data_IF_624236540396
#
_entry.id   IF_624236540396
#
_cell.length_a   1.000
_cell.length_b   1.000
_cell.length_c   1.000
_cell.angle_alpha   90.00
_cell.angle_beta   90.00
_cell.angle_gamma   90.00
#
_symmetry.space_group_name_H-M   'P 1'
#
loop_
_entity.id
_entity.type
_entity.pdbx_description
1 polymer ?
#
# COMPACT_ATOMS: atom_id res chain seq x y z
N UNK A 1 -16.61 -10.70 -16.12
CA UNK A 1 -16.14 -10.06 -15.51
C UNK A 1 -15.47 -9.37 -15.34
N UNK A 2 -15.42 -9.39 -15.31
CA UNK A 2 -15.34 -8.78 -14.47
C UNK A 2 -14.86 -8.42 -14.10
N UNK A 3 -14.33 -7.92 -13.89
CA UNK A 3 -13.46 -6.59 -13.70
C UNK A 3 -13.44 -6.55 -12.44
N UNK A 4 -13.18 -7.76 -11.77
CA UNK A 4 -12.45 -7.40 -10.50
C UNK A 4 -11.28 -6.98 -10.83
N UNK A 5 -10.82 -5.98 -10.43
CA UNK A 5 -9.11 -5.48 -9.93
C UNK A 5 -8.43 -6.78 -9.08
N UNK A 6 -7.71 -7.02 -9.38
CA UNK A 6 -7.04 -7.86 -8.58
C UNK A 6 -6.25 -7.17 -7.20
N UNK A 7 -6.13 -8.12 -6.66
CA UNK A 7 -5.86 -8.02 -5.22
C UNK A 7 -4.96 -6.88 -4.92
N UNK A 8 -3.77 -7.13 -5.66
CA UNK A 8 -2.95 -6.03 -5.61
C UNK A 8 -3.18 -4.98 -5.94
N UNK A 9 -3.75 -4.99 -7.37
CA UNK A 9 -3.90 -3.10 -8.00
C UNK A 9 -4.99 -2.43 -6.96
N UNK A 10 -5.74 -3.30 -6.40
CA UNK A 10 -6.54 -2.30 -5.15
C UNK A 10 -5.91 -1.97 -4.02
N UNK A 11 -5.07 -2.60 -3.45
CA UNK A 11 -3.82 -2.08 -3.14
C UNK A 11 -3.20 -0.83 -3.40
N UNK A 12 -2.45 -1.03 -4.52
CA UNK A 12 -1.33 0.17 -4.41
C UNK A 12 -2.51 1.37 -5.21
N UNK A 13 -3.96 0.99 -5.83
CA UNK A 13 -4.84 2.19 -6.07
C UNK A 13 -5.19 2.98 -4.51
N UNK A 14 -5.35 2.10 -3.88
CA UNK A 14 -5.95 2.49 -2.37
C UNK A 14 -4.53 3.37 -1.57
N UNK A 15 -3.16 2.94 -1.71
CA UNK A 15 -2.17 3.49 -1.66
C UNK A 15 -1.46 4.83 -2.17
N UNK A 16 -1.89 4.92 -3.42
CA UNK A 16 -1.74 6.03 -4.42
C UNK A 16 -2.13 7.58 -3.64
N UNK A 17 -3.06 7.63 -3.32
CA UNK A 17 -3.86 8.92 -2.70
C UNK A 17 -3.61 8.71 -0.95
N UNK A 18 -3.11 10.78 -1.12
CA UNK A 18 -2.26 10.54 0.13
C UNK A 18 -3.29 10.70 1.41
N UNK A 19 -4.32 11.00 1.40
CA UNK A 19 -5.51 11.10 2.39
C UNK A 19 -5.32 9.39 3.09
N UNK A 20 -5.50 8.60 1.91
CA UNK A 20 -5.78 7.15 2.80
C UNK A 20 -4.23 7.01 3.36
N UNK A 21 -3.13 7.31 2.84
CA UNK A 21 -1.89 7.10 3.50
C UNK A 21 -2.02 7.44 4.74
N UNK A 22 -2.27 8.93 4.54
CA UNK A 22 -2.40 9.69 6.23
C UNK A 22 -3.32 8.49 7.44
N UNK A 23 -4.30 7.98 6.56
CA UNK A 23 -5.28 7.07 7.70
C UNK A 23 -4.30 6.08 8.35
N UNK A 24 -3.89 5.24 6.94
CA UNK A 24 -3.14 4.24 7.58
C UNK A 24 -2.15 4.80 8.55
N UNK A 25 -1.36 5.58 8.19
CA UNK A 25 -0.19 5.88 9.21
C UNK A 25 -0.76 6.26 10.58
N UNK A 26 -2.03 7.21 10.51
CA UNK A 26 -3.00 7.30 11.95
C UNK A 26 -3.09 5.88 12.72
N UNK A 27 -3.41 4.87 11.92
CA UNK A 27 -3.90 3.89 12.56
C UNK A 27 -2.70 2.46 12.84
N UNK A 28 -1.49 2.91 12.31
CA UNK A 28 -0.58 2.22 12.71
C UNK A 28 -0.26 2.26 14.36
N UNK A 29 0.17 1.35 14.90
CA UNK A 29 0.74 1.07 16.39
C UNK A 29 -1.00 1.05 17.10
N UNK A 30 -2.15 1.99 16.84
CA UNK A 30 -3.32 2.21 17.22
C UNK A 30 -4.02 0.63 17.33
N UNK A 31 -4.70 0.39 17.97
CA UNK A 31 -6.06 -1.07 18.00
C UNK A 31 -7.14 -0.13 17.08
N UNK A 32 -8.54 -0.80 17.97
CA UNK A 32 -9.10 -0.07 16.93
C UNK A 32 -9.13 1.66 17.79
N UNK A 33 -10.18 2.26 16.89
CA UNK A 33 -10.31 3.88 16.80
C UNK A 33 -11.46 3.51 16.03
N UNK A 34 -12.08 4.81 16.51
CA UNK A 34 -13.99 5.25 16.46
C UNK A 34 -13.55 6.14 14.88
N UNK A 35 -14.29 5.49 13.89
CA UNK A 35 -14.31 6.84 12.72
C UNK A 35 -14.31 8.34 12.78
N UNK A 36 -15.11 8.62 13.78
CA UNK A 36 -14.85 9.49 13.99
C UNK A 36 -13.81 10.80 14.37
N UNK A 37 -13.08 9.58 15.50
CA UNK A 37 -12.12 10.16 16.37
C UNK A 37 -10.75 10.09 14.84
N UNK A 38 -11.04 9.01 14.42
CA UNK A 38 -9.72 8.64 12.99
C UNK A 38 -10.20 10.05 12.20
N UNK A 39 -11.31 10.45 11.70
CA UNK A 39 -11.44 11.46 11.04
C UNK A 39 -11.14 12.53 11.51
N UNK A 40 -10.71 12.88 12.50
CA UNK A 40 -10.67 14.29 12.92
C UNK A 40 -9.79 15.39 12.68
N UNK A 41 -8.56 14.83 12.34
CA UNK A 41 -7.74 15.49 12.14
C UNK A 41 -7.51 15.63 10.16
N UNK A 42 -8.23 14.89 9.76
CA UNK A 42 -8.27 15.11 8.28
C UNK A 42 -9.69 16.59 7.99
N UNK A 43 -9.36 17.61 7.06
CA UNK A 43 -10.66 18.10 6.70
C UNK A 43 -11.16 17.97 5.50
N UNK A 44 -11.79 16.77 5.51
CA UNK A 44 -12.92 16.43 4.97
C UNK A 44 -13.87 16.07 5.46
N UNK A 45 -15.13 16.03 4.24
CA UNK A 45 -16.55 15.97 4.39
C UNK A 45 -16.86 14.13 5.06
N UNK A 46 -17.83 13.70 6.08
CA UNK A 46 -17.70 12.46 6.57
C UNK A 46 -18.17 11.64 5.53
N UNK A 47 -18.64 12.32 4.28
CA UNK A 47 -19.24 11.28 2.70
C UNK A 47 -17.72 11.34 2.58
N UNK A 48 -16.98 12.32 2.44
CA UNK A 48 -15.60 12.10 1.41
C UNK A 48 -14.82 10.97 2.22
N UNK A 49 -15.02 11.15 3.83
CA UNK A 49 -14.05 10.52 4.73
C UNK A 49 -14.40 8.82 4.63
N UNK A 50 -16.04 8.42 4.55
CA UNK A 50 -16.53 7.28 4.04
C UNK A 50 -15.78 6.40 3.23
N UNK A 51 -15.43 7.13 1.82
CA UNK A 51 -15.49 6.80 0.44
C UNK A 51 -14.04 6.71 0.42
N UNK A 52 -12.90 7.27 1.40
CA UNK A 52 -11.37 6.52 1.55
C UNK A 52 -11.56 5.62 2.55
N UNK A 53 -12.43 5.21 3.74
CA UNK A 53 -12.37 4.16 4.12
C UNK A 53 -12.85 2.65 3.42
N UNK A 54 -13.81 2.84 2.27
CA UNK A 54 -14.41 2.45 1.21
C UNK A 54 -13.45 1.79 0.62
N UNK A 55 -12.51 2.70 0.33
CA UNK A 55 -11.31 2.04 -0.38
C UNK A 55 -10.26 1.56 0.06
N UNK A 56 -10.18 1.79 1.12
CA UNK A 56 -9.00 0.86 1.98
C UNK A 56 -9.95 -0.57 2.82
N UNK A 57 -10.72 -0.57 2.75
CA UNK A 57 -11.70 -1.58 2.86
C UNK A 57 -11.61 -2.74 2.40
N UNK A 58 -11.76 -2.39 0.75
CA UNK A 58 -11.90 -3.66 0.00
C UNK A 58 -10.28 -3.43 -0.55
N UNK A 59 -9.41 -2.88 -0.38
CA UNK A 59 -7.79 -3.16 -0.55
C UNK A 59 -7.19 -3.68 0.79
N UNK A 60 -8.28 -4.34 1.74
CA UNK A 60 -7.90 -5.33 2.25
C UNK A 60 -6.98 -4.59 3.41
N UNK A 61 -6.84 -3.05 3.77
CA UNK A 61 -6.11 -2.69 4.33
C UNK A 61 -6.17 -2.33 5.56
N UNK A 62 -7.76 -2.03 5.66
CA UNK A 62 -8.27 -1.91 7.10
C UNK A 62 -9.64 -3.15 7.45
N UNK A 63 -9.75 -3.04 8.34
CA UNK A 63 -11.01 -3.63 9.05
C UNK A 63 -12.36 -2.83 10.11
N UNK A 64 -13.63 -2.74 9.49
CA UNK A 64 -14.26 -1.70 9.68
C UNK A 64 -15.37 -3.04 10.65
N UNK A 65 -15.42 -2.54 11.89
CA UNK A 65 -16.28 -3.20 12.56
C UNK A 65 -17.45 -2.62 13.77
N UNK A 66 -18.25 -3.01 13.30
CA UNK A 66 -19.75 -2.47 14.07
C UNK A 66 -19.89 -2.66 15.46
N UNK A 67 -19.71 -2.56 16.41
CA UNK A 67 -20.70 -2.54 17.85
C UNK A 67 -21.58 -1.06 18.61
N UNK A 68 -22.50 -2.24 18.65
CA UNK A 68 -23.43 -0.86 18.53
C UNK A 68 -24.21 -0.02 17.50
N UNK A 69 -23.55 1.28 17.66
CA UNK A 69 -23.28 2.24 17.45
C UNK A 69 -22.34 2.84 17.33
N UNK A 70 -21.06 2.57 17.53
CA UNK A 70 -19.80 2.60 17.42
C UNK A 70 -19.32 1.91 16.22
N UNK A 71 -18.59 2.88 15.14
CA UNK A 71 -17.98 2.34 13.83
C UNK A 71 -16.33 2.42 14.33
N UNK A 72 -15.88 1.33 14.29
CA UNK A 72 -14.49 1.29 14.81
C UNK A 72 -13.41 0.81 13.09
N UNK A 73 -12.59 0.89 13.07
CA UNK A 73 -11.67 0.59 12.38
C UNK A 73 -10.37 0.35 12.97
N UNK A 74 -9.57 -0.70 12.09
CA UNK A 74 -8.27 -0.96 12.57
C UNK A 74 -7.77 -1.50 11.74
N UNK A 75 -6.46 -1.72 11.18
CA UNK A 75 -5.59 -2.12 10.28
C UNK A 75 -5.94 -3.80 9.97
N UNK A 76 -5.43 -4.00 9.04
CA UNK A 76 -5.63 -5.57 8.16
C UNK A 76 -3.97 -5.59 7.47
N UNK A 77 -3.70 -7.14 7.62
CA UNK A 77 -2.63 -7.07 7.15
C UNK A 77 -2.41 -7.73 6.04
N UNK A 78 -3.47 -7.99 5.58
CA UNK A 78 -3.74 -9.18 3.85
C UNK A 78 -3.30 -7.93 3.12
N UNK A 79 -3.78 -7.02 2.68
CA UNK A 79 -3.09 -5.95 1.79
C UNK A 79 -2.06 -5.63 1.24
N UNK A 80 -1.48 -5.08 2.53
CA UNK A 80 0.11 -4.74 2.88
C UNK A 80 1.05 -6.59 2.22
N UNK A 81 0.35 -7.55 3.18
CA UNK A 81 1.13 -8.47 2.33
C UNK A 81 1.25 -8.58 0.91
N UNK A 82 -0.22 -8.86 0.65
CA UNK A 82 -0.35 -8.65 -1.11
C UNK A 82 0.80 -7.89 -1.78
N UNK A 83 0.77 -6.77 -1.46
CA UNK A 83 2.10 -5.46 -2.46
C UNK A 83 3.11 -6.11 -1.55
N UNK A 84 3.41 -6.21 -0.60
CA UNK A 84 4.69 -6.82 -0.51
C UNK A 84 5.31 -7.95 -1.24
N UNK A 85 4.67 -8.73 -0.92
CA UNK A 85 4.82 -9.93 -2.29
C UNK A 85 5.00 -9.41 -3.44
N UNK A 86 4.37 -8.42 -4.28
CA UNK A 86 4.36 -8.10 -5.55
C UNK A 86 6.34 -7.56 -5.92
N UNK A 87 6.09 -6.56 -4.09
CA UNK A 87 7.29 -5.82 -5.11
C UNK A 87 8.90 -6.68 -4.53
N UNK A 88 8.70 -7.17 -3.63
CA UNK A 88 9.60 -8.38 -3.62
C UNK A 88 10.13 -9.36 -4.54
N UNK A 89 9.02 -9.58 -5.07
CA UNK A 89 9.10 -10.41 -6.51
C UNK A 89 9.55 -9.00 -7.80
N UNK A 90 9.20 -8.11 -7.88
CA UNK A 90 10.04 -6.59 -9.04
C UNK A 90 11.18 -6.75 -8.24
N UNK A 91 11.71 -6.14 -6.97
CA UNK A 91 12.92 -5.95 -6.62
C UNK A 91 13.75 -7.51 -6.84
N UNK A 92 13.47 -8.11 -6.81
CA UNK A 92 14.64 -9.79 -6.95
C UNK A 92 14.82 -9.49 -8.82
N UNK A 93 13.62 -9.46 -9.46
CA UNK A 93 13.79 -9.37 -10.77
C UNK A 93 14.85 -8.13 -11.33
N UNK A 94 14.33 -6.78 -10.83
CA UNK A 94 15.17 -5.52 -11.20
C UNK A 94 16.60 -6.02 -10.36
N UNK A 95 16.65 -6.27 -9.42
CA UNK A 95 18.31 -6.75 -8.68
C UNK A 95 19.32 -7.74 -10.06
N UNK A 96 18.88 -8.59 -10.31
CA UNK A 96 19.27 -9.64 -11.51
C UNK A 96 19.40 -8.91 -12.64
N UNK A 97 18.30 -7.78 -12.98
CA UNK A 97 19.01 -7.03 -14.24
C UNK A 97 20.05 -6.09 -13.90
N UNK A 98 20.08 -5.30 -12.57
CA UNK A 98 20.68 -4.70 -12.26
C UNK A 98 22.28 -5.60 -12.09
N UNK A 99 22.25 -6.75 -11.42
CA UNK A 99 23.14 -6.90 -11.80
C UNK A 99 24.44 -7.43 -12.51
N UNK A 100 23.37 -7.89 -13.73
CA UNK A 100 23.81 -8.22 -15.13
C UNK A 100 24.86 -7.39 -15.61
N UNK A 101 23.63 -5.83 -15.64
CA UNK A 101 24.41 -4.60 -16.47
C UNK A 101 25.64 -4.18 -15.76
N UNK A 102 25.62 -4.03 -13.90
CA UNK A 102 26.90 -3.98 -13.57
C UNK A 102 28.01 -4.78 -14.30
N UNK A 103 28.19 -6.61 -14.49
CA UNK A 103 28.85 -6.77 -14.57
C UNK A 103 29.29 -6.47 -16.13
N UNK A 104 28.36 -6.56 -16.81
CA UNK A 104 28.26 -6.04 -18.58
C UNK A 104 29.30 -4.46 -18.11
N UNK A 105 29.13 -3.55 -17.65
CA UNK A 105 30.29 -2.39 -17.16
C UNK A 105 30.94 -2.84 -16.74
N UNK A 106 31.96 -2.95 -16.03
CA UNK A 106 32.93 -4.09 -15.52
C UNK A 106 33.62 -4.39 -16.81
N UNK A 107 32.91 -4.91 -17.67
CA UNK A 107 33.50 -5.93 -19.03
C UNK A 107 34.16 -4.97 -19.60
N UNK A 108 33.37 -3.94 -20.22
CA UNK A 108 33.95 -2.91 -20.85
C UNK A 108 34.72 -1.92 -20.32
N UNK A 109 34.61 -1.76 -18.78
CA UNK A 109 35.76 -0.60 -18.35
C UNK A 109 37.43 -1.48 -18.49
N UNK A 110 37.08 -2.99 -17.85
CA UNK A 110 38.27 -3.84 -18.26
C UNK A 110 39.27 -3.94 -20.11
N UNK A 111 38.35 -3.56 -20.74
CA UNK A 111 38.78 -3.78 -22.33
C UNK A 111 39.22 -2.09 -22.90
N UNK A 112 38.72 -1.24 -21.64
CA UNK A 112 39.61 -0.09 -22.01
C UNK A 112 40.64 0.66 -21.60
N UNK A 113 40.58 -0.59 -20.02
CA UNK A 113 42.00 -0.21 -19.60
C UNK A 113 43.35 -1.29 -20.12
N UNK A 114 42.71 -2.31 -20.98
CA UNK A 114 43.85 -2.98 -21.44
C UNK A 114 44.15 -2.47 -23.24
N UNK A 115 43.44 -1.06 -23.53
CA UNK A 115 44.28 -0.30 -24.71
C UNK A 115 45.18 0.60 -24.06
#
# INVERSE_FOLDING_TARGET
>A
MVNKRDKVTAVFAALADPTRRGILKRLAGRGEIRVTALARPFRISLPGFSKHLRVLEEARLIRRQRRGRLHLIRTRAEGMREAQKWIAQCAAFWDAKFDALDELLKREERKEKKR
#
